data_IF_844720886138
#
_entry.id   IF_844720886138
#
_cell.length_a   1.000
_cell.length_b   1.000
_cell.length_c   1.000
_cell.angle_alpha   90.00
_cell.angle_beta   90.00
_cell.angle_gamma   90.00
#
_symmetry.space_group_name_H-M   'P 1'
#
loop_
_entity.id
_entity.type
_entity.pdbx_description
1 polymer ?
#
# COMPACT_ATOMS: atom_id res chain seq x y z
N UNK A 1 18.23 1.08 -5.23
CA UNK A 1 17.30 1.02 -4.32
C UNK A 1 16.05 -0.18 -4.09
N UNK A 2 16.02 -1.19 -3.86
CA UNK A 2 14.96 -2.27 -4.14
C UNK A 2 13.52 -2.00 -3.22
N UNK A 3 12.23 -1.74 -3.91
CA UNK A 3 11.11 -1.57 -3.42
C UNK A 3 11.07 -2.76 -2.34
N UNK A 4 10.70 -2.22 -0.91
CA UNK A 4 10.49 -3.13 -0.06
C UNK A 4 9.30 -4.38 -0.67
N UNK A 5 9.45 -5.69 -0.08
CA UNK A 5 8.62 -6.70 -0.60
C UNK A 5 7.78 -6.77 0.28
N UNK A 6 6.39 -6.78 -0.36
CA UNK A 6 4.80 -6.90 0.32
C UNK A 6 5.05 -8.20 0.62
N UNK A 7 4.47 -8.15 1.52
CA UNK A 7 3.92 -9.96 2.64
C UNK A 7 2.60 -9.63 1.91
N UNK A 8 2.09 -11.09 1.32
CA UNK A 8 1.45 -11.30 1.14
C UNK A 8 0.17 -12.12 1.80
N UNK A 9 -1.28 -11.59 1.85
CA UNK A 9 -2.50 -12.30 2.95
C UNK A 9 -2.02 -13.75 2.79
N UNK A 10 -2.43 -13.88 1.32
CA UNK A 10 -3.19 -15.21 0.84
C UNK A 10 -1.76 -16.43 1.51
N UNK A 11 -0.69 -16.04 1.35
CA UNK A 11 0.72 -16.54 1.99
C UNK A 11 0.36 -16.74 2.94
N UNK A 12 0.39 -16.10 3.83
CA UNK A 12 0.50 -15.97 5.41
C UNK A 12 -0.59 -16.81 5.78
N UNK A 13 -2.40 -16.95 4.93
CA UNK A 13 -2.98 -17.51 5.23
C UNK A 13 -3.04 -19.02 5.17
N UNK A 14 -2.17 -19.62 4.05
CA UNK A 14 -2.28 -20.91 3.84
C UNK A 14 -0.82 -21.34 4.67
N UNK A 15 -0.14 -20.33 4.75
CA UNK A 15 1.40 -21.03 5.67
C UNK A 15 0.56 -21.50 7.25
N UNK A 16 -0.07 -20.70 7.33
CA UNK A 16 -1.68 -21.00 8.78
C UNK A 16 -2.20 -21.97 8.62
N UNK A 17 -2.99 -22.29 7.45
CA UNK A 17 -3.08 -23.80 7.30
C UNK A 17 -2.09 -24.83 7.46
N UNK A 18 -1.51 -24.85 6.68
CA UNK A 18 -0.73 -26.00 6.42
C UNK A 18 0.81 -26.32 7.64
N UNK A 19 1.22 -25.00 8.16
CA UNK A 19 2.32 -24.95 8.88
C UNK A 19 2.14 -24.36 10.62
N UNK A 20 0.53 -23.94 10.45
CA UNK A 20 0.52 -23.04 11.62
C UNK A 20 1.15 -23.78 12.75
N UNK A 21 0.85 -24.84 12.92
CA UNK A 21 1.08 -25.59 14.67
C UNK A 21 2.27 -25.28 14.47
N UNK A 22 3.44 -25.55 13.93
CA UNK A 22 5.21 -24.62 14.02
C UNK A 22 5.10 -23.20 13.98
N UNK A 23 4.05 -22.52 13.73
CA UNK A 23 4.21 -20.82 13.69
C UNK A 23 4.78 -20.35 12.40
N UNK A 24 4.90 -20.97 11.53
CA UNK A 24 5.86 -20.73 9.90
C UNK A 24 5.03 -19.13 9.59
N UNK A 25 3.74 -18.92 9.40
CA UNK A 25 3.13 -17.65 9.18
C UNK A 25 3.46 -16.65 10.34
N UNK A 26 3.71 -16.48 11.22
CA UNK A 26 4.51 -15.47 12.31
C UNK A 26 5.51 -15.17 11.91
N UNK A 27 6.51 -16.15 11.13
CA UNK A 27 7.99 -16.05 10.88
C UNK A 27 7.52 -15.20 10.04
N UNK A 28 6.77 -15.49 8.86
CA UNK A 28 6.61 -14.94 7.66
C UNK A 28 6.30 -13.44 7.40
N UNK A 29 5.32 -13.33 8.70
CA UNK A 29 5.25 -11.98 8.77
C UNK A 29 6.20 -10.97 9.71
N UNK A 30 7.51 -11.52 10.42
CA UNK A 30 8.19 -10.96 10.75
C UNK A 30 7.59 -10.80 12.47
N UNK A 31 7.01 -11.72 12.49
CA UNK A 31 6.84 -12.06 14.09
C UNK A 31 7.69 -13.20 14.95
N UNK A 32 9.03 -12.87 15.08
CA UNK A 32 9.45 -13.68 15.23
C UNK A 32 9.34 -14.21 17.22
N UNK A 33 8.83 -13.52 18.04
CA UNK A 33 8.88 -13.74 18.87
C UNK A 33 7.69 -14.48 19.23
N UNK A 34 6.63 -14.26 18.66
CA UNK A 34 5.73 -14.94 18.65
C UNK A 34 5.95 -16.39 18.03
N UNK A 35 6.56 -16.80 17.22
CA UNK A 35 6.56 -17.82 16.02
C UNK A 35 7.64 -18.99 17.45
N UNK A 36 8.57 -17.99 17.85
CA UNK A 36 9.20 -19.10 19.06
C UNK A 36 7.98 -19.61 20.25
N UNK A 37 7.27 -19.17 20.42
CA UNK A 37 6.08 -19.23 21.38
C UNK A 37 5.54 -20.50 20.83
N UNK A 38 5.24 -20.18 19.59
CA UNK A 38 4.49 -21.73 18.70
C UNK A 38 5.29 -22.81 19.02
N UNK A 39 6.54 -22.41 18.63
CA UNK A 39 7.89 -23.63 18.62
C UNK A 39 7.63 -24.18 20.15
N UNK A 40 7.61 -23.08 21.26
CA UNK A 40 8.03 -23.78 22.24
C UNK A 40 6.64 -24.43 22.62
N UNK A 41 5.57 -24.37 22.16
CA UNK A 41 4.13 -24.82 22.57
C UNK A 41 4.26 -26.43 21.96
N UNK A 42 4.56 -26.03 20.73
CA UNK A 42 4.29 -27.45 19.85
C UNK A 42 5.25 -28.80 20.55
N UNK A 43 6.33 -28.17 21.27
CA UNK A 43 6.83 -29.58 21.75
C UNK A 43 5.82 -30.35 22.50
N UNK A 44 4.92 -29.83 23.52
CA UNK A 44 4.19 -30.76 24.01
C UNK A 44 3.06 -31.39 23.35
N UNK A 45 2.61 -32.76 23.56
CA UNK A 45 1.22 -32.61 23.02
C UNK A 45 -0.08 -31.92 23.30
N UNK A 46 -0.53 -31.74 24.34
CA UNK A 46 -1.19 -30.96 24.77
C UNK A 46 -1.10 -29.15 23.85
N UNK A 47 0.22 -28.84 23.88
CA UNK A 47 0.25 -27.60 23.33
C UNK A 47 0.23 -27.66 21.35
N UNK A 48 0.57 -28.71 21.04
CA UNK A 48 0.06 -29.03 19.44
C UNK A 48 -1.54 -29.03 19.30
N UNK A 49 -2.02 -29.14 20.01
CA UNK A 49 -3.57 -28.83 20.22
C UNK A 49 -3.82 -27.47 20.41
N UNK A 50 -3.13 -26.54 21.77
CA UNK A 50 -3.36 -25.04 21.62
C UNK A 50 -3.14 -24.37 20.60
N UNK A 51 -1.88 -25.05 19.90
CA UNK A 51 -1.23 -24.05 18.70
C UNK A 51 -1.99 -24.30 17.47
N UNK A 52 -2.78 -25.28 17.44
CA UNK A 52 -3.16 -26.16 16.53
C UNK A 52 -4.64 -24.95 16.46
N UNK A 53 -5.80 -24.60 17.13
CA UNK A 53 -6.56 -24.13 17.32
C UNK A 53 -6.26 -22.50 17.41
N UNK A 54 -5.53 -22.09 17.52
CA UNK A 54 -4.73 -21.28 17.64
C UNK A 54 -4.68 -20.63 16.03
N UNK A 55 -3.68 -21.20 15.47
CA UNK A 55 -3.53 -21.40 13.96
C UNK A 55 -4.45 -21.35 13.06
N UNK A 56 -5.74 -22.14 13.39
CA UNK A 56 -6.53 -22.18 12.72
C UNK A 56 -7.46 -21.37 12.54
N UNK A 57 -7.74 -20.75 13.94
CA UNK A 57 -8.38 -19.23 14.48
C UNK A 57 -7.47 -17.98 13.00
N UNK A 58 -6.41 -17.94 13.45
CA UNK A 58 -5.44 -17.08 12.83
C UNK A 58 -5.50 -17.00 11.26
N UNK A 59 -5.88 -18.78 10.76
CA UNK A 59 -5.71 -19.17 9.00
C UNK A 59 -7.65 -18.04 8.91
N UNK A 60 -8.22 -18.68 9.38
CA UNK A 60 -10.01 -17.54 9.35
C UNK A 60 -9.68 -16.61 9.79
N UNK A 61 -9.07 -15.65 10.28
CA UNK A 61 -9.22 -14.56 10.38
C UNK A 61 -8.08 -13.63 8.99
N UNK A 62 -7.23 -14.11 8.71
CA UNK A 62 -6.53 -14.01 7.79
C UNK A 62 -7.38 -13.99 6.48
N UNK A 63 -8.43 -14.77 5.94
CA UNK A 63 -9.01 -14.90 5.27
C UNK A 63 -10.40 -13.69 5.16
N UNK A 64 -10.77 -13.74 6.67
CA UNK A 64 -12.07 -12.94 6.60
C UNK A 64 -11.51 -11.45 6.95
N UNK A 65 -9.71 -11.25 6.77
CA UNK A 65 -9.31 -9.79 7.14
C UNK A 65 -9.49 -9.50 5.77
N UNK A 66 -9.45 -8.00 6.06
CA UNK A 66 -9.24 -6.80 4.55
C UNK A 66 -7.90 -6.72 4.25
N UNK A 67 -7.56 -6.75 2.63
CA UNK A 67 -6.36 -6.29 2.24
C UNK A 67 -5.75 -4.98 3.44
N UNK A 68 -6.65 -4.21 3.35
CA UNK A 68 -6.03 -2.83 3.87
C UNK A 68 -5.53 -2.91 5.09
N UNK A 69 -6.24 -3.91 6.12
CA UNK A 69 -5.89 -3.78 7.19
C UNK A 69 -4.63 -5.34 7.93
N UNK A 70 -4.61 -5.80 6.57
CA UNK A 70 -3.57 -6.41 6.75
C UNK A 70 -2.34 -5.95 6.55
N UNK A 71 -2.48 -4.81 5.55
CA UNK A 71 -1.04 -3.99 5.01
C UNK A 71 -0.85 -3.39 6.07
N UNK A 72 -1.71 -2.59 6.51
CA UNK A 72 -1.77 -1.62 7.78
C UNK A 72 -0.80 -2.32 8.69
N UNK A 73 -1.18 -3.64 8.89
CA UNK A 73 -0.95 -4.33 10.30
C UNK A 73 1.00 -5.15 10.16
N UNK A 74 1.10 -5.41 8.87
CA UNK A 74 1.94 -6.40 8.32
C UNK A 74 2.93 -5.96 7.55
N UNK A 75 2.65 -4.51 6.47
CA UNK A 75 3.30 -3.90 5.26
C UNK A 75 2.73 -2.55 5.76
N UNK A 76 3.20 -1.83 7.33
CA UNK A 76 3.02 -0.25 7.66
C UNK A 76 4.12 0.42 6.86
N UNK A 77 5.07 0.00 6.26
CA UNK A 77 5.98 0.78 4.84
C UNK A 77 4.92 1.18 3.64
N UNK A 78 4.05 0.07 3.53
CA UNK A 78 3.14 0.51 2.64
C UNK A 78 2.23 1.66 2.37
N UNK A 79 1.71 1.65 3.42
CA UNK A 79 0.51 2.55 4.39
C UNK A 79 1.18 4.16 4.37
N UNK A 80 2.63 3.97 4.69
CA UNK A 80 3.24 5.52 4.63
C UNK A 80 3.60 5.64 3.25
N UNK A 81 3.35 5.02 2.03
CA UNK A 81 3.43 5.34 0.94
C UNK A 81 1.95 5.41 0.42
N UNK A 82 0.90 4.95 0.60
CA UNK A 82 -0.07 5.72 -0.08
C UNK A 82 -1.02 6.92 1.27
N UNK A 83 -0.07 6.96 2.02
CA UNK A 83 -0.45 8.11 2.64
C UNK A 83 0.64 9.56 2.25
N UNK A 84 1.16 9.19 0.77
CA UNK A 84 1.56 10.50 0.39
C UNK A 84 -0.07 10.77 -0.50
N UNK A 85 -0.66 11.99 -0.48
CA UNK A 85 -1.45 12.42 -1.52
C UNK A 85 -0.62 12.61 -2.65
N UNK A 86 -1.29 11.83 -3.71
CA UNK A 86 -1.50 11.44 -5.02
C UNK A 86 -1.07 12.82 -5.45
N UNK A 87 0.28 13.49 -5.80
CA UNK A 87 0.37 14.55 -6.37
C UNK A 87 0.05 14.30 -7.58
N UNK A 88 -1.25 13.97 -7.82
CA UNK A 88 -1.85 14.22 -9.46
C UNK A 88 -2.62 15.49 -9.38
N UNK A 89 -2.96 16.13 -7.95
CA UNK A 89 -3.24 17.51 -8.09
C UNK A 89 -2.29 18.39 -8.57
N UNK A 90 -1.22 18.31 -7.70
CA UNK A 90 0.17 18.95 -7.61
C UNK A 90 0.49 19.31 -9.12
N UNK A 91 0.77 18.27 -9.94
CA UNK A 91 0.98 18.18 -11.08
C UNK A 91 0.52 18.60 -12.07
N UNK A 92 -1.13 18.76 -12.23
CA UNK A 92 -2.34 19.55 -13.18
C UNK A 92 -1.97 21.24 -12.39
N UNK A 93 -1.91 21.08 -11.21
CA UNK A 93 -1.56 22.53 -11.06
C UNK A 93 -0.13 22.98 -11.31
N UNK A 94 1.12 22.57 -11.86
CA UNK A 94 1.86 22.92 -12.20
C UNK A 94 1.93 23.10 -13.59
N UNK A 95 1.52 21.55 -14.10
CA UNK A 95 1.30 21.85 -15.70
C UNK A 95 0.69 23.20 -16.31
N UNK A 96 -0.83 23.42 -15.48
CA UNK A 96 -1.63 24.72 -16.09
C UNK A 96 -0.95 25.86 -15.71
N UNK A 97 -0.13 26.11 -14.33
CA UNK A 97 0.76 27.49 -14.68
C UNK A 97 1.59 27.85 -15.69
N UNK A 98 2.46 26.67 -15.89
CA UNK A 98 3.26 26.57 -17.18
C UNK A 98 2.67 26.92 -18.50
N UNK A 99 1.54 26.17 -18.21
CA UNK A 99 1.36 26.27 -19.97
C UNK A 99 0.89 28.02 -19.87
N UNK A 100 0.17 28.53 -18.69
CA UNK A 100 -0.72 30.14 -18.88
C UNK A 100 0.49 30.89 -18.92
N UNK A 101 1.89 30.61 -18.71
CA UNK A 101 2.94 31.58 -18.58
C UNK A 101 3.64 30.95 -19.75
N UNK A 102 3.67 30.14 -20.90
CA UNK A 102 4.28 30.64 -21.72
C UNK A 102 3.16 31.09 -23.06
N UNK A 103 1.72 30.81 -22.97
CA UNK A 103 0.60 31.62 -23.32
C UNK A 103 0.75 33.15 -22.97
N UNK A 104 1.07 33.46 -21.77
CA UNK A 104 1.64 34.72 -21.56
C UNK A 104 2.77 35.59 -22.20
N UNK A 105 3.98 34.69 -22.50
CA UNK A 105 4.80 34.73 -23.43
C UNK A 105 4.64 35.24 -24.55
N UNK A 106 3.80 34.24 -25.39
CA UNK A 106 3.37 34.24 -26.91
C UNK A 106 3.06 35.46 -27.02
N UNK A 107 2.06 35.90 -25.94
CA UNK A 107 0.94 37.29 -25.98
C UNK A 107 2.01 38.38 -25.76
N UNK A 108 3.18 38.72 -25.36
CA UNK A 108 3.66 39.69 -25.18
C UNK A 108 4.68 39.51 -26.10
N UNK A 109 4.91 38.57 -26.54
CA UNK A 109 5.95 38.65 -28.34
C UNK A 109 5.19 39.07 -29.26
N UNK A 110 3.85 39.04 -28.99
CA UNK A 110 2.95 39.96 -30.20
C UNK A 110 3.05 38.59 -31.10
N UNK A 111 3.41 37.06 -31.29
CA UNK A 111 2.74 35.86 -31.69
C UNK A 111 1.59 35.60 -31.81
N UNK A 112 0.72 35.57 -30.77
CA UNK A 112 -0.49 35.48 -30.80
C UNK A 112 -1.42 36.52 -30.62
N UNK A 113 -2.74 36.94 -31.16
CA UNK A 113 -3.62 37.86 -30.52
C UNK A 113 -4.64 37.80 -28.99
N UNK A 114 -4.62 38.78 -28.57
CA UNK A 114 -5.77 38.89 -27.22
C UNK A 114 -6.40 38.09 -27.11
N UNK A 115 -7.37 37.71 -28.24
CA UNK A 115 -8.81 36.76 -27.98
C UNK A 115 -8.19 35.38 -28.19
N UNK A 116 -6.78 35.13 -28.75
CA UNK A 116 -6.46 33.76 -29.22
C UNK A 116 -6.00 33.28 -27.60
N UNK A 117 -5.41 34.45 -27.01
CA UNK A 117 -4.87 33.69 -25.56
C UNK A 117 -5.82 33.89 -24.96
N UNK A 118 -7.35 34.76 -24.55
CA UNK A 118 -8.22 34.37 -23.62
C UNK A 118 -8.96 33.23 -24.00
N UNK A 119 -9.16 32.59 -25.43
CA UNK A 119 -9.43 31.30 -25.68
C UNK A 119 -9.16 30.66 -24.90
N UNK A 120 -7.57 30.59 -24.96
CA UNK A 120 -6.46 28.94 -24.37
C UNK A 120 -6.47 29.10 -23.33
N UNK A 121 -6.81 30.35 -22.49
CA UNK A 121 -6.70 30.16 -21.00
C UNK A 121 -8.24 29.56 -20.74
N UNK A 122 -9.29 29.82 -21.36
CA UNK A 122 -10.59 29.38 -20.84
C UNK A 122 -10.17 27.74 -20.84
N UNK A 123 -9.94 27.12 -21.81
CA UNK A 123 -9.88 25.88 -21.97
C UNK A 123 -9.07 24.97 -20.60
N UNK A 124 -7.69 25.47 -20.95
CA UNK A 124 -7.03 24.84 -19.96
C UNK A 124 -7.57 25.19 -18.45
N UNK A 125 -8.66 26.05 -18.08
CA UNK A 125 -9.31 26.29 -16.53
C UNK A 125 -10.45 25.36 -16.83
N UNK A 126 -10.42 24.91 -17.69
CA UNK A 126 -12.15 24.14 -17.52
C UNK A 126 -11.78 22.17 -18.22
N UNK A 127 -10.20 22.01 -17.25
CA UNK A 127 -10.09 20.76 -18.01
C UNK A 127 -9.76 20.32 -16.95
#
# INVERSE_FOLDING_TARGET
MTAPHKKSKMTAALLAWFLGIFGAHRFYLNQNSMGVGYILGSITFIGIFVTGIISFVDFIGFLVMSEEDFDRRYNPHLVAYQGRPQVNGIQNTVYVADEIKKLDQLFQDGVITFEEFERRKQMIMNQ
#
